data_IF_664775515671
#
_entry.id   IF_664775515671
#
_cell.length_a   1.000
_cell.length_b   1.000
_cell.length_c   1.000
_cell.angle_alpha   90.00
_cell.angle_beta   90.00
_cell.angle_gamma   90.00
#
_symmetry.space_group_name_H-M   'P 1'
#
loop_
_entity.id
_entity.type
_entity.pdbx_description
1 polymer ?
#
# COMPACT_ATOMS: atom_id res chain seq x y z
N UNK A 1 16.83 -11.83 9.78
CA UNK A 1 17.24 -10.51 9.97
C UNK A 1 15.99 -9.60 10.85
N UNK A 2 16.10 -8.99 12.21
CA UNK A 2 14.80 -8.73 12.90
C UNK A 2 15.00 -7.09 13.11
N UNK A 3 14.12 -6.42 12.71
CA UNK A 3 14.36 -4.53 13.17
C UNK A 3 13.70 -4.43 14.51
N UNK A 4 14.31 -4.16 15.45
CA UNK A 4 13.98 -3.87 16.38
C UNK A 4 13.59 -2.22 16.59
N UNK A 5 13.34 -1.24 15.79
CA UNK A 5 12.64 -0.28 15.66
C UNK A 5 12.00 0.24 15.09
N UNK A 6 11.75 -0.31 14.08
CA UNK A 6 10.79 -0.48 12.84
C UNK A 6 9.63 -0.72 13.60
N UNK A 7 8.61 0.14 13.17
CA UNK A 7 7.32 -0.14 13.01
C UNK A 7 6.37 -0.15 12.07
N UNK A 8 5.74 -1.14 11.63
CA UNK A 8 5.05 -1.19 10.02
C UNK A 8 3.46 -1.35 10.90
N UNK A 9 2.70 -0.78 9.61
CA UNK A 9 1.39 0.12 8.90
C UNK A 9 1.25 -0.46 7.68
N UNK A 10 0.45 -1.91 7.76
CA UNK A 10 0.28 -2.60 6.53
C UNK A 10 -1.10 -2.48 6.21
N UNK A 11 -1.70 -3.27 5.62
CA UNK A 11 -3.29 -3.17 5.17
C UNK A 11 -4.10 -2.35 3.64
N UNK A 12 -5.27 -2.66 3.97
CA UNK A 12 -5.67 -1.99 2.71
C UNK A 12 -5.53 -0.56 2.20
N UNK A 13 -6.18 -0.18 0.98
CA UNK A 13 -6.59 1.06 0.79
C UNK A 13 -7.56 2.18 1.38
N UNK A 14 -7.14 3.06 1.32
CA UNK A 14 -7.77 4.04 2.32
C UNK A 14 -8.17 3.57 3.81
N UNK A 15 -7.30 2.89 4.68
CA UNK A 15 -7.36 2.65 5.52
C UNK A 15 -6.98 3.48 6.53
N UNK A 16 -6.11 5.17 5.93
CA UNK A 16 -5.58 5.94 6.99
C UNK A 16 -3.94 5.57 7.31
N UNK A 17 -3.44 4.90 7.19
CA UNK A 17 -1.93 4.44 7.34
C UNK A 17 -1.01 5.35 7.29
N UNK A 18 -0.73 5.63 5.50
CA UNK A 18 -0.02 7.57 5.52
C UNK A 18 -0.28 8.61 6.63
N UNK A 19 -1.31 8.44 7.20
CA UNK A 19 -1.42 9.59 8.02
C UNK A 19 -1.22 9.44 9.32
N UNK A 20 -1.46 7.96 10.06
CA UNK A 20 -1.09 7.47 10.86
C UNK A 20 0.37 7.24 11.38
N UNK A 21 1.39 7.09 10.31
CA UNK A 21 3.04 7.14 9.86
C UNK A 21 3.48 8.32 10.13
N UNK A 22 2.91 9.41 9.28
CA UNK A 22 2.97 10.63 9.66
C UNK A 22 3.44 11.22 11.32
N UNK A 23 1.88 11.14 11.61
CA UNK A 23 1.22 11.55 13.31
C UNK A 23 2.52 10.97 14.06
N UNK A 24 2.69 8.88 13.80
CA UNK A 24 3.82 8.79 14.87
C UNK A 24 4.96 9.30 14.70
N UNK A 25 5.79 9.46 13.38
CA UNK A 25 7.03 10.25 13.46
C UNK A 25 7.62 11.57 13.99
N UNK A 26 6.40 12.12 13.75
CA UNK A 26 6.36 13.83 14.38
C UNK A 26 6.20 13.47 16.35
N UNK A 27 4.84 12.59 16.40
CA UNK A 27 4.86 12.44 17.98
C UNK A 27 5.94 11.24 18.13
N UNK A 28 6.86 10.78 18.15
CA UNK A 28 8.02 10.70 18.57
C UNK A 28 9.24 10.57 18.40
N UNK A 29 9.55 11.63 17.41
CA UNK A 29 10.59 12.05 16.73
C UNK A 29 10.99 11.35 15.78
N UNK A 30 10.66 10.37 15.39
CA UNK A 30 10.64 9.48 14.43
C UNK A 30 10.95 9.57 13.00
N UNK A 31 11.19 8.64 12.21
CA UNK A 31 11.73 8.61 10.67
C UNK A 31 10.21 8.32 9.80
N UNK A 32 9.80 9.09 9.17
CA UNK A 32 8.38 8.79 8.43
C UNK A 32 8.75 8.13 7.18
N UNK A 33 8.59 6.63 6.75
CA UNK A 33 8.68 6.15 5.36
C UNK A 33 7.33 5.66 4.97
N UNK A 34 6.70 6.85 4.24
CA UNK A 34 5.39 6.89 3.79
C UNK A 34 5.35 5.87 2.75
N UNK A 35 3.86 6.16 2.66
CA UNK A 35 3.49 5.33 0.81
C UNK A 35 4.64 5.57 -0.36
N UNK A 36 5.02 4.19 -0.80
CA UNK A 36 6.28 4.52 -1.78
C UNK A 36 7.44 5.11 -1.91
N UNK A 37 7.76 4.86 -0.95
CA UNK A 37 9.28 6.09 -0.36
C UNK A 37 10.32 5.27 -0.86
N UNK A 38 9.75 4.22 -1.38
CA UNK A 38 11.22 4.12 -2.47
C UNK A 38 11.15 4.26 -3.91
N UNK A 39 9.90 5.06 -4.07
CA UNK A 39 9.89 5.54 -5.53
C UNK A 39 11.40 6.64 -6.29
N UNK A 40 11.96 6.89 -4.81
CA UNK A 40 13.30 7.71 -5.22
C UNK A 40 14.56 6.58 -5.86
N UNK A 41 13.96 5.76 -5.86
CA UNK A 41 15.19 4.84 -6.64
C UNK A 41 14.52 4.16 -8.00
N UNK A 42 13.41 4.61 -8.05
CA UNK A 42 12.60 4.08 -9.41
C UNK A 42 13.12 4.29 -10.78
N UNK A 43 14.13 5.73 -11.09
CA UNK A 43 15.09 6.19 -12.14
C UNK A 43 15.80 5.05 -12.47
N UNK A 44 16.43 4.63 -11.36
CA UNK A 44 17.68 3.56 -11.27
C UNK A 44 17.52 2.39 -11.34
N UNK A 45 16.24 1.55 -11.53
CA UNK A 45 16.02 0.44 -11.53
C UNK A 45 16.12 -0.26 -13.05
N UNK A 46 16.77 -1.05 -12.79
CA UNK A 46 17.47 -2.10 -14.03
C UNK A 46 15.67 -2.99 -14.25
N UNK A 47 15.27 -2.54 -15.26
CA UNK A 47 13.98 -3.06 -15.94
C UNK A 47 13.73 -4.73 -16.38
N UNK A 48 15.31 -5.26 -16.32
CA UNK A 48 15.50 -7.06 -16.17
C UNK A 48 15.55 -7.44 -14.97
N UNK A 49 15.22 -6.71 -13.69
CA UNK A 49 15.38 -6.73 -12.05
C UNK A 49 14.12 -6.70 -11.71
N UNK A 50 13.54 -5.68 -12.26
CA UNK A 50 12.02 -4.99 -11.42
C UNK A 50 11.38 -4.72 -12.55
N UNK A 51 10.66 -5.94 -13.45
CA UNK A 51 9.83 -5.46 -14.79
C UNK A 51 8.74 -5.06 -14.17
N UNK A 52 8.42 -5.07 -12.53
CA UNK A 52 6.63 -4.78 -12.43
C UNK A 52 6.95 -3.29 -12.09
N UNK A 53 7.72 -2.94 -11.43
CA UNK A 53 8.12 -1.47 -10.89
C UNK A 53 8.48 -0.45 -12.13
N UNK A 54 9.34 -1.15 -12.71
CA UNK A 54 9.49 -0.10 -14.19
C UNK A 54 8.59 -0.21 -15.31
N UNK A 55 7.55 -1.18 -15.48
CA UNK A 55 6.38 -1.24 -16.20
C UNK A 55 6.11 0.46 -16.51
N UNK A 56 5.68 1.29 -15.50
CA UNK A 56 4.61 2.22 -16.09
C UNK A 56 6.02 3.16 -16.73
N UNK A 57 6.77 3.38 -15.80
CA UNK A 57 8.20 4.23 -16.21
C UNK A 57 8.47 3.77 -17.77
N UNK A 58 8.61 2.56 -18.37
CA UNK A 58 8.59 2.32 -19.27
C UNK A 58 7.68 2.56 -20.96
N UNK A 59 6.56 2.36 -19.96
CA UNK A 59 5.27 2.16 -20.74
C UNK A 59 5.10 3.52 -21.64
N UNK A 60 5.22 2.64 -22.91
CA UNK A 60 4.89 3.44 -24.56
C UNK A 60 3.63 4.02 -24.54
N UNK A 61 2.68 3.48 -24.08
CA UNK A 61 0.60 3.35 -24.68
C UNK A 61 0.27 3.30 -23.19
N UNK A 62 -0.67 4.21 -22.79
CA UNK A 62 -1.09 3.77 -21.68
C UNK A 62 -2.39 3.13 -21.87
N UNK A 63 -2.63 2.86 -23.19
CA UNK A 63 -3.77 1.84 -23.27
C UNK A 63 -3.77 0.48 -23.15
N UNK A 64 -2.07 -0.04 -23.16
CA UNK A 64 -1.80 -1.10 -22.93
C UNK A 64 -2.00 -1.56 -21.38
N UNK A 65 -2.31 -0.34 -20.53
CA UNK A 65 -1.94 -0.52 -19.42
C UNK A 65 -3.50 -0.53 -19.04
N UNK A 66 -4.63 -0.02 -19.46
CA UNK A 66 -6.08 0.03 -18.91
C UNK A 66 -6.92 -1.52 -19.98
N UNK A 67 -6.15 -1.97 -21.00
CA UNK A 67 -6.86 -2.76 -21.76
C UNK A 67 -6.36 -4.28 -20.87
N UNK A 68 -5.33 -4.38 -19.71
CA UNK A 68 -5.06 -5.92 -19.10
C UNK A 68 -5.97 -6.40 -19.04
N UNK A 69 -6.43 -7.47 -18.67
CA UNK A 69 -7.50 -8.45 -18.60
C UNK A 69 -7.38 -8.07 -16.64
N UNK A 70 -8.17 -8.95 -15.97
CA UNK A 70 -8.20 -9.23 -14.76
C UNK A 70 -7.14 -9.82 -14.36
N UNK A 71 -6.54 -11.14 -14.76
CA UNK A 71 -5.68 -11.86 -14.29
C UNK A 71 -4.32 -11.25 -14.68
N UNK A 72 -3.65 -10.65 -15.75
CA UNK A 72 -2.66 -9.80 -15.83
C UNK A 72 -2.64 -8.53 -14.96
N UNK A 73 -3.33 -8.07 -14.70
CA UNK A 73 -3.73 -7.03 -13.74
C UNK A 73 -3.21 -7.26 -12.56
N UNK A 74 -4.15 -8.14 -11.98
CA UNK A 74 -3.51 -8.90 -10.53
C UNK A 74 -2.21 -9.25 -10.46
N UNK A 75 -1.61 -10.22 -11.63
CA UNK A 75 -0.26 -10.79 -11.73
C UNK A 75 0.63 -9.10 -11.30
N UNK A 76 0.46 -8.23 -12.02
CA UNK A 76 1.28 -7.26 -11.86
C UNK A 76 1.78 -6.61 -10.50
N UNK A 77 0.05 -6.43 -9.61
CA UNK A 77 -0.04 -5.48 -8.85
C UNK A 77 1.06 -6.48 -7.57
N UNK A 78 0.40 -7.89 -8.09
CA UNK A 78 1.51 -9.20 -6.77
C UNK A 78 3.15 -8.82 -7.48
N UNK A 79 3.20 -8.54 -8.48
CA UNK A 79 4.42 -8.53 -8.77
C UNK A 79 5.47 -7.55 -8.41
N UNK A 80 4.41 -5.54 -8.66
CA UNK A 80 5.08 -4.96 -7.73
C UNK A 80 4.83 -4.66 -6.46
N UNK A 81 3.91 -5.80 -6.06
CA UNK A 81 4.57 -5.86 -4.01
C UNK A 81 5.60 -6.78 -3.84
N UNK A 82 5.73 -7.34 -4.54
CA UNK A 82 7.15 -7.91 -4.51
C UNK A 82 8.58 -7.41 -4.30
N UNK A 83 8.58 -6.75 -5.55
CA UNK A 83 9.36 -5.53 -5.76
C UNK A 83 9.55 -4.71 -5.37
N UNK A 84 8.49 -4.16 -4.73
CA UNK A 84 8.40 -2.93 -3.63
C UNK A 84 9.06 -3.59 -1.61
N UNK A 85 8.65 -4.41 -2.09
CA UNK A 85 9.37 -5.58 -0.68
C UNK A 85 10.98 -5.58 -0.89
N UNK A 86 11.77 -5.96 -1.91
CA UNK A 86 12.81 -6.11 -2.07
C UNK A 86 13.91 -4.81 -1.89
N UNK A 87 13.05 -3.66 -2.60
CA UNK A 87 13.54 -2.05 -2.43
C UNK A 87 13.60 -1.70 -0.65
N UNK A 88 12.07 -1.91 0.08
CA UNK A 88 11.79 -1.41 1.16
C UNK A 88 12.95 -2.24 2.57
N UNK A 89 13.22 -3.66 1.68
CA UNK A 89 14.04 -4.31 3.19
C UNK A 89 15.37 -3.26 2.65
N UNK A 90 15.50 -2.96 1.76
CA UNK A 90 16.99 -2.55 1.38
C UNK A 90 17.56 -1.02 1.89
N UNK A 91 16.03 -0.69 1.98
CA UNK A 91 16.20 1.09 2.45
C UNK A 91 16.14 0.74 3.86
N UNK A 92 15.28 -0.12 4.65
CA UNK A 92 15.15 -0.34 5.72
C UNK A 92 16.46 -0.89 7.20
N UNK A 93 16.81 -1.52 5.89
CA UNK A 93 18.17 -2.01 6.82
C UNK A 93 19.25 -0.91 7.03
N UNK A 94 19.00 0.20 6.44
CA UNK A 94 19.91 1.18 6.66
C UNK A 94 19.45 2.64 8.01
N UNK A 95 18.34 2.64 7.72
CA UNK A 95 17.15 3.53 8.47
C UNK A 95 17.12 3.01 9.92
N UNK A 96 16.87 1.47 9.98
CA UNK A 96 17.30 0.62 11.39
C UNK A 96 18.12 0.54 12.01
N UNK A 97 19.66 0.89 11.30
CA UNK A 97 20.36 1.36 12.07
C UNK A 97 21.27 2.37 13.21
N UNK A 98 19.97 3.09 12.79
CA UNK A 98 19.65 4.75 13.43
C UNK A 98 18.66 4.43 14.55
N UNK A 99 19.10 4.96 16.09
CA UNK A 99 18.40 4.85 17.47
C UNK A 99 17.30 5.33 17.40
N UNK A 100 16.61 5.88 16.10
CA UNK A 100 15.59 6.76 15.89
C UNK A 100 14.29 5.81 15.71
N UNK A 101 13.04 5.53 15.77
CA UNK A 101 12.40 4.78 15.69
C UNK A 101 11.85 5.34 14.24
N UNK A 102 11.50 4.10 13.27
CA UNK A 102 11.16 4.18 12.17
C UNK A 102 9.72 3.82 11.62
N UNK A 103 8.48 4.47 11.07
CA UNK A 103 7.54 4.27 10.93
C UNK A 103 7.30 4.14 9.63
N UNK A 104 6.45 2.59 8.93
CA UNK A 104 6.54 2.79 7.75
C UNK A 104 5.31 2.18 7.30
N UNK A 105 4.86 2.93 6.31
CA UNK A 105 3.41 2.15 5.38
C UNK A 105 3.98 1.55 4.56
N UNK A 106 3.85 0.19 4.66
CA UNK A 106 4.30 -1.07 3.87
C UNK A 106 3.68 -1.59 3.01
N UNK A 107 4.27 -2.28 1.66
CA UNK A 107 3.43 -3.27 0.90
C UNK A 107 4.37 -4.37 1.43
N UNK A 108 5.28 -5.02 2.52
CA UNK A 108 5.94 -5.52 2.87
C UNK A 108 4.80 -7.01 3.22
N UNK A 109 4.83 -8.26 2.49
CA UNK A 109 4.15 -9.25 2.50
C UNK A 109 3.78 -9.77 4.07
N UNK A 110 2.82 -10.39 4.83
CA UNK A 110 2.78 -10.38 5.98
C UNK A 110 3.50 -11.89 6.48
N UNK A 111 3.92 -12.70 5.47
CA UNK A 111 4.95 -13.75 5.71
C UNK A 111 6.29 -13.22 6.31
N UNK A 112 6.73 -12.38 5.28
CA UNK A 112 8.02 -11.18 5.46
C UNK A 112 7.57 -10.94 6.69
N UNK A 113 6.76 -9.84 7.00
CA UNK A 113 6.68 -9.31 8.19
C UNK A 113 6.83 -10.27 10.14
N UNK A 114 6.33 -11.46 9.85
CA UNK A 114 6.24 -12.27 10.90
C UNK A 114 7.43 -12.42 10.91
N UNK A 115 8.80 -12.89 10.27
CA UNK A 115 10.31 -13.11 10.61
C UNK A 115 10.77 -12.00 10.58
N UNK A 116 10.70 -10.75 10.25
CA UNK A 116 11.83 -9.39 10.75
C UNK A 116 11.03 -8.94 11.70
N UNK A 117 9.86 -8.93 12.10
CA UNK A 117 9.55 -8.18 13.07
C UNK A 117 8.71 -8.57 14.23
N UNK A 118 8.72 -8.14 15.50
CA UNK A 118 7.98 -8.38 17.10
C UNK A 118 6.45 -7.98 16.19
N UNK A 119 5.18 -8.47 16.82
CA UNK A 119 4.07 -9.00 16.64
C UNK A 119 3.53 -7.63 17.04
N UNK A 120 4.12 -6.73 17.81
CA UNK A 120 3.31 -5.87 18.43
C UNK A 120 4.18 -4.67 18.04
N UNK A 121 5.06 -4.87 16.58
CA UNK A 121 5.33 -3.53 15.93
C UNK A 121 5.14 -3.82 14.50
N UNK A 122 4.05 -4.32 14.44
CA UNK A 122 3.34 -4.80 13.53
C UNK A 122 1.55 -4.43 13.41
N UNK A 123 1.16 -2.93 12.83
CA UNK A 123 0.00 -3.05 12.83
C UNK A 123 -1.20 -3.44 11.45
N UNK A 124 -2.11 -3.64 11.45
CA UNK A 124 -3.16 -4.11 10.17
C UNK A 124 -4.14 -2.91 10.20
N UNK A 125 -3.90 -2.09 9.52
CA UNK A 125 -5.54 -1.34 9.24
C UNK A 125 -6.42 -1.22 7.86
N UNK A 126 -7.50 -1.72 8.33
CA UNK A 126 -8.77 -1.91 7.02
C UNK A 126 -9.53 -1.28 6.83
N UNK A 127 -9.85 -0.78 5.65
CA UNK A 127 -10.90 -0.02 5.04
C UNK A 127 -11.95 -1.38 4.41
N UNK A 128 -13.28 -0.55 4.73
CA UNK A 128 -14.28 -1.78 4.08
C UNK A 128 -14.03 -1.90 2.64
N UNK A 129 -14.04 -2.82 1.87
CA UNK A 129 -13.67 -3.14 0.25
C UNK A 129 -14.57 -2.41 -0.85
N UNK A 130 -15.35 -2.38 -0.27
CA UNK A 130 -16.49 -1.80 -1.25
C UNK A 130 -16.36 -0.18 -1.77
N UNK A 131 -15.31 0.55 -0.84
CA UNK A 131 -15.19 1.88 -0.86
C UNK A 131 -14.62 2.07 -2.08
N UNK A 132 -13.24 1.25 -2.35
CA UNK A 132 -12.29 1.39 -3.11
C UNK A 132 -12.63 1.23 -4.51
N UNK A 133 -13.55 0.23 -4.60
CA UNK A 133 -14.15 -0.22 -6.11
C UNK A 133 -14.97 0.93 -6.64
N UNK A 134 -16.37 1.31 -5.90
CA UNK A 134 -17.09 2.51 -5.78
C UNK A 134 -17.02 3.74 -6.04
N UNK A 135 -16.06 4.69 -4.93
CA UNK A 135 -15.18 5.78 -5.44
C UNK A 135 -14.00 5.88 -6.42
N UNK A 136 -13.22 4.64 -7.24
CA UNK A 136 -12.40 4.91 -8.22
C UNK A 136 -12.90 5.82 -9.74
N UNK A 137 -13.36 5.68 -9.73
CA UNK A 137 -14.15 6.75 -11.02
C UNK A 137 -14.81 8.02 -10.72
N UNK A 138 -15.34 7.99 -9.44
CA UNK A 138 -15.99 9.32 -8.84
C UNK A 138 -14.67 10.70 -8.56
N UNK A 139 -13.50 9.90 -7.79
CA UNK A 139 -12.46 11.01 -7.32
C UNK A 139 -11.86 12.22 -8.42
N UNK A 140 -11.55 13.36 -8.08
CA UNK A 140 -10.96 14.43 -9.19
C UNK A 140 -9.48 13.83 -8.84
N UNK A 141 -8.68 12.78 -8.58
CA UNK A 141 -7.40 12.93 -8.52
C UNK A 141 -7.13 12.73 -9.94
N UNK A 142 -5.88 13.48 -10.20
CA UNK A 142 -5.57 13.67 -11.65
C UNK A 142 -4.94 12.41 -12.15
N UNK A 143 -4.37 11.61 -11.57
CA UNK A 143 -3.76 10.09 -12.04
C UNK A 143 -5.47 8.91 -12.23
N UNK A 144 -6.64 9.02 -11.54
CA UNK A 144 -7.81 8.26 -11.61
C UNK A 144 -8.16 9.16 -13.29
N UNK A 145 -8.47 10.42 -12.99
CA UNK A 145 -9.22 10.90 -14.03
C UNK A 145 -8.67 11.10 -15.58
N UNK A 146 -7.02 10.83 -15.54
CA UNK A 146 -6.16 10.34 -16.66
C UNK A 146 -6.41 8.99 -17.22
N UNK A 147 -6.71 7.82 -16.18
CA UNK A 147 -7.20 6.54 -16.64
C UNK A 147 -8.65 6.51 -17.22
N UNK A 148 -9.40 7.04 -16.25
CA UNK A 148 -10.60 7.30 -16.91
C UNK A 148 -11.16 7.50 -18.37
N UNK A 149 -10.16 9.15 -19.00
CA UNK A 149 -10.25 10.01 -19.91
C UNK A 149 -9.69 8.52 -20.79
N UNK A 150 -8.83 8.11 -20.59
CA UNK A 150 -8.25 6.67 -21.61
C UNK A 150 -9.06 5.77 -21.75
N UNK A 151 -9.71 5.32 -20.75
CA UNK A 151 -10.72 4.77 -21.06
C UNK A 151 -11.98 4.69 -22.04
N UNK A 152 -12.60 6.40 -21.68
CA UNK A 152 -13.52 7.07 -22.86
C UNK A 152 -12.93 7.21 -24.39
N UNK A 153 -11.87 7.03 -24.54
CA UNK A 153 -11.24 6.81 -25.61
C UNK A 153 -11.10 5.70 -26.71
N UNK A 154 -11.52 4.59 -25.69
CA UNK A 154 -11.43 3.15 -26.48
C UNK A 154 -12.66 2.65 -27.31
N UNK A 155 -12.63 2.34 -28.33
CA UNK A 155 -13.83 2.21 -29.30
C UNK A 155 -15.00 1.76 -28.28
N UNK A 156 -14.94 0.91 -27.14
CA UNK A 156 -16.21 0.33 -26.68
C UNK A 156 -15.97 1.04 -25.13
N UNK A 157 -15.97 2.22 -24.96
CA UNK A 157 -15.42 2.84 -23.80
C UNK A 157 -16.93 1.95 -21.66
N UNK A 158 -17.64 1.44 -22.47
CA UNK A 158 -18.67 0.62 -21.53
C UNK A 158 -17.65 -0.36 -21.17
N UNK A 159 -17.49 -1.37 -21.76
CA UNK A 159 -16.49 -2.47 -21.83
C UNK A 159 -14.87 -2.51 -21.41
N UNK A 160 -14.31 -1.31 -21.48
CA UNK A 160 -13.15 -1.00 -21.04
C UNK A 160 -13.19 -0.43 -19.23
N UNK A 161 -14.51 0.34 -18.96
CA UNK A 161 -14.55 0.61 -17.70
C UNK A 161 -15.07 -0.51 -16.95
N UNK A 162 -15.73 -1.97 -17.40
CA UNK A 162 -16.17 -2.99 -16.55
C UNK A 162 -14.75 -3.67 -16.60
N UNK A 163 -14.10 -3.93 -17.66
CA UNK A 163 -12.99 -4.70 -17.76
C UNK A 163 -12.51 -4.10 -16.31
N UNK A 164 -11.77 -2.77 -16.35
CA UNK A 164 -11.16 -1.88 -15.41
C UNK A 164 -11.96 -2.42 -14.09
N UNK A 165 -13.47 -1.94 -13.65
CA UNK A 165 -14.11 -2.65 -12.60
C UNK A 165 -13.47 -3.88 -11.85
N UNK A 166 -13.55 -4.87 -13.07
CA UNK A 166 -13.09 -6.53 -12.96
C UNK A 166 -11.58 -6.55 -12.46
N UNK A 167 -10.72 -5.59 -12.61
CA UNK A 167 -8.99 -5.52 -11.97
C UNK A 167 -9.07 -4.99 -10.43
N UNK A 168 -9.80 -3.73 -10.61
CA UNK A 168 -10.27 -3.11 -9.07
C UNK A 168 -11.20 -4.06 -7.96
N UNK A 169 -11.79 -4.85 -8.33
CA UNK A 169 -12.61 -5.91 -7.29
C UNK A 169 -11.77 -7.02 -7.24
N UNK A 170 -10.77 -7.94 -8.46
CA UNK A 170 -9.83 -8.12 -7.91
C UNK A 170 -8.71 -8.33 -7.01
N UNK A 171 -8.26 -6.90 -6.70
CA UNK A 171 -7.22 -6.48 -6.31
C UNK A 171 -7.43 -6.22 -4.96
N UNK A 172 -8.60 -5.68 -4.48
CA UNK A 172 -9.85 -5.16 -3.43
C UNK A 172 -10.39 -6.51 -3.05
N UNK A 173 -10.35 -7.69 -3.24
CA UNK A 173 -10.94 -8.61 -3.07
C UNK A 173 -11.42 -8.62 -1.96
N UNK A 174 -12.21 -9.44 -1.50
CA UNK A 174 -12.94 -9.98 0.59
C UNK A 174 -11.77 -11.01 0.61
N UNK A 175 -11.18 -12.09 -0.39
CA UNK A 175 -10.19 -12.92 0.22
C UNK A 175 -8.80 -12.18 0.65
N UNK A 176 -8.74 -10.60 0.16
CA UNK A 176 -6.91 -10.21 0.16
C UNK A 176 -7.20 -9.71 1.64
N UNK A 177 -8.91 -8.93 2.37
CA UNK A 177 -9.52 -7.98 3.11
C UNK A 177 -9.26 -9.34 4.15
N UNK A 178 -9.95 -10.52 3.86
CA UNK A 178 -9.86 -11.70 4.82
C UNK A 178 -8.37 -12.29 5.35
N UNK A 179 -7.54 -12.51 4.19
CA UNK A 179 -5.96 -12.83 4.21
C UNK A 179 -5.47 -11.20 5.56
N UNK A 180 -5.65 -9.97 5.67
CA UNK A 180 -5.27 -9.14 6.21
C UNK A 180 -5.96 -9.36 7.88
N UNK A 181 -7.11 -9.58 7.94
CA UNK A 181 -8.14 -9.58 9.32
C UNK A 181 -7.38 -11.02 10.05
N UNK A 182 -7.19 -11.90 9.53
CA UNK A 182 -6.89 -13.26 9.55
C UNK A 182 -5.47 -13.13 9.90
N UNK A 183 -4.68 -12.08 10.21
CA UNK A 183 -3.52 -12.61 9.55
C UNK A 183 -2.82 -12.49 11.35
N UNK A 184 -3.46 -12.81 12.23
CA UNK A 184 -2.95 -13.08 13.73
C UNK A 184 -2.00 -11.60 14.17
N UNK A 185 -1.90 -10.47 13.27
CA UNK A 185 -1.46 -9.27 13.97
C UNK A 185 -2.34 -8.34 14.34
N UNK A 186 -2.61 -7.42 15.27
CA UNK A 186 -3.47 -6.21 15.46
C UNK A 186 -3.92 -6.10 14.67
N UNK A 187 -5.06 -5.55 14.53
CA UNK A 187 -6.19 -5.01 13.63
C UNK A 187 -7.15 -3.94 13.88
N UNK A 188 -6.66 -3.07 13.13
CA UNK A 188 -7.81 -1.71 13.40
C UNK A 188 -8.77 -1.58 12.25
N UNK A 189 -9.53 -1.61 12.56
CA UNK A 189 -11.01 -1.25 11.31
C UNK A 189 -10.80 0.22 11.47
N UNK A 190 -11.32 0.74 10.01
CA UNK A 190 -11.38 2.08 9.90
C UNK A 190 -12.37 2.32 9.99
N UNK A 191 -13.04 3.61 11.19
CA UNK A 191 -14.12 4.17 11.60
C UNK A 191 -14.44 5.43 11.49
N UNK A 192 -15.45 5.97 10.24
CA UNK A 192 -15.56 7.24 9.50
C UNK A 192 -16.07 8.21 10.86
N UNK A 193 -16.98 7.28 11.99
CA UNK A 193 -17.33 8.10 13.35
C UNK A 193 -16.39 8.73 14.33
N UNK A 194 -15.31 8.08 14.23
CA UNK A 194 -13.20 8.12 14.64
C UNK A 194 -12.66 8.92 14.01
N UNK A 195 -12.67 10.39 15.09
CA UNK A 195 -11.54 11.50 15.21
C UNK A 195 -9.91 11.17 14.70
N UNK A 196 -9.47 11.61 13.88
CA UNK A 196 -8.18 11.27 13.50
C UNK A 196 -7.02 11.36 14.92
N UNK A 197 -7.31 12.15 15.69
CA UNK A 197 -6.68 11.67 17.41
C UNK A 197 -7.22 10.57 18.08
N UNK A 198 -8.24 10.06 17.78
CA UNK A 198 -8.93 9.35 18.69
C UNK A 198 -8.37 7.65 18.07
N UNK A 199 -8.34 7.60 16.39
CA UNK A 199 -7.63 7.02 15.31
C UNK A 199 -6.22 6.82 16.02
N UNK A 200 -5.11 7.73 16.64
CA UNK A 200 -3.76 7.57 16.40
C UNK A 200 -3.80 7.11 18.16
N UNK A 201 -4.72 7.55 19.06
CA UNK A 201 -3.81 7.23 20.30
C UNK A 201 -4.34 5.73 20.39
N UNK A 202 -5.45 5.82 19.64
CA UNK A 202 -5.50 3.50 19.31
C UNK A 202 -4.36 2.93 18.69
N UNK A 203 -4.11 3.46 17.60
CA UNK A 203 -2.46 2.74 16.96
C UNK A 203 -1.35 2.67 17.85
N UNK A 204 -1.45 4.18 18.50
CA UNK A 204 0.22 4.72 19.19
C UNK A 204 -0.21 3.59 20.37
N UNK A 205 -1.40 3.07 21.16
CA UNK A 205 -1.71 1.87 22.11
C UNK A 205 -1.67 0.42 21.62
N UNK A 206 -1.75 0.03 20.12
CA UNK A 206 -1.58 -1.07 19.50
C UNK A 206 -0.13 -0.94 19.35
N UNK A 207 0.19 -0.27 19.38
CA UNK A 207 1.78 -0.20 19.14
C UNK A 207 2.75 -0.91 20.15
N UNK A 208 2.11 -0.17 21.45
CA UNK A 208 2.80 0.05 22.41
C UNK A 208 3.96 1.08 22.78
N UNK A 209 3.67 2.34 21.94
CA UNK A 209 3.97 3.72 22.14
C UNK A 209 3.59 4.60 23.07
N UNK A 210 2.59 3.85 24.01
CA UNK A 210 1.91 4.88 24.87
C UNK A 210 3.10 5.11 26.75
N UNK A 211 3.21 6.24 26.60
CA UNK A 211 4.12 6.79 27.34
C UNK A 211 3.22 6.38 28.73
#
# INVERSE_FOLDING_TARGET
MKFNNVFFINGTAYAGKSTMVKLLAERHNGIACEENYHDSMLPGLDSREFPCLTYTRDLQDWHDFIRRTPDEYEAWVRGVSKECEVLELQILEKLAATDKPVFVDTNISLGTLREISDYDHVLIMLANPKVSVKRFFERPDKEKQFLYKLMMEEPEPERALENFRQCLERINSSAVYEEFFHSGFRVILRDDSRSIEKTFALVERELGLQK
#
